data_IF_259888814805
#
_entry.id   IF_259888814805
#
_cell.length_a   1.000
_cell.length_b   1.000
_cell.length_c   1.000
_cell.angle_alpha   90.00
_cell.angle_beta   90.00
_cell.angle_gamma   90.00
#
_symmetry.space_group_name_H-M   'P 1'
#
loop_
_entity.id
_entity.type
_entity.pdbx_description
1 polymer ?
#
# COMPACT_ATOMS: atom_id res chain seq x y z
N UNK A 1 25.19 23.61 48.35
CA UNK A 1 26.52 22.83 47.59
C UNK A 1 26.57 21.52 47.44
N UNK A 2 25.87 20.29 47.19
CA UNK A 2 26.07 18.94 47.14
C UNK A 2 25.90 18.51 45.58
N UNK A 3 25.28 19.14 44.38
CA UNK A 3 24.82 18.88 43.29
C UNK A 3 26.60 19.01 42.31
N UNK A 4 27.45 19.21 42.51
CA UNK A 4 28.62 19.29 41.99
C UNK A 4 29.33 18.06 42.18
N UNK A 5 29.22 17.48 43.76
CA UNK A 5 30.02 16.44 43.75
C UNK A 5 29.47 14.86 43.08
N UNK A 6 28.06 14.72 42.80
CA UNK A 6 27.37 13.53 42.42
C UNK A 6 27.57 13.50 41.05
N UNK A 7 28.11 14.31 40.00
CA UNK A 7 28.28 14.47 38.54
C UNK A 7 29.81 13.62 38.33
N UNK A 8 30.54 13.80 39.17
CA UNK A 8 31.92 13.99 39.06
C UNK A 8 32.05 12.24 39.24
N UNK A 9 30.97 11.83 40.01
CA UNK A 9 31.03 10.12 40.31
C UNK A 9 30.84 9.24 39.85
N UNK A 10 29.97 9.53 38.36
CA UNK A 10 28.79 8.90 37.29
C UNK A 10 29.89 8.99 36.62
N UNK A 11 30.63 9.63 36.34
CA UNK A 11 31.32 9.87 34.49
C UNK A 11 32.56 9.11 34.92
N UNK A 12 32.71 9.28 35.54
CA UNK A 12 34.71 8.44 35.92
C UNK A 12 34.29 6.86 36.59
N UNK A 13 33.27 6.51 36.28
CA UNK A 13 33.01 4.75 36.10
C UNK A 13 32.63 4.44 35.26
N UNK A 14 32.26 4.96 33.61
CA UNK A 14 31.92 4.84 32.66
C UNK A 14 33.30 4.70 31.72
N UNK A 15 34.37 5.67 31.83
CA UNK A 15 35.73 5.90 31.34
C UNK A 15 37.04 4.30 31.38
N UNK A 16 36.25 3.34 32.38
CA UNK A 16 36.92 2.72 33.29
C UNK A 16 36.45 1.37 32.79
N UNK A 17 35.41 1.38 31.47
CA UNK A 17 35.22 0.02 31.07
C UNK A 17 35.22 -0.08 29.35
N UNK A 18 36.03 0.56 28.89
CA UNK A 18 36.86 0.94 27.48
C UNK A 18 38.36 0.79 27.54
N UNK A 19 38.44 -0.40 27.61
CA UNK A 19 39.16 -1.44 26.49
C UNK A 19 39.16 -2.91 26.44
N UNK A 20 38.22 -2.65 25.33
CA UNK A 20 38.15 -4.22 24.60
C UNK A 20 37.90 -3.56 23.10
N UNK A 21 38.44 -4.40 22.53
CA UNK A 21 38.72 -3.72 21.11
C UNK A 21 37.93 -4.09 19.96
N UNK A 22 36.67 -5.26 20.72
CA UNK A 22 35.63 -5.29 20.16
C UNK A 22 34.55 -4.50 20.09
N UNK A 23 34.37 -3.41 21.19
CA UNK A 23 33.28 -3.04 21.47
C UNK A 23 33.34 -1.57 21.10
N UNK A 24 34.18 -1.12 20.32
CA UNK A 24 34.50 0.30 19.30
C UNK A 24 34.18 -0.26 17.99
N UNK A 25 34.40 -0.91 17.36
CA UNK A 25 33.62 -1.76 16.60
C UNK A 25 32.07 -1.88 16.61
N UNK A 26 31.39 -2.15 17.50
CA UNK A 26 30.05 -2.39 17.36
C UNK A 26 29.34 -1.43 17.04
N UNK A 27 30.02 0.11 17.76
CA UNK A 27 29.23 1.14 18.07
C UNK A 27 29.49 1.76 16.60
N UNK A 28 30.22 1.74 16.32
CA UNK A 28 30.83 2.29 14.06
C UNK A 28 29.53 1.33 13.85
N UNK A 29 29.64 -0.25 13.57
CA UNK A 29 28.47 -0.96 13.31
C UNK A 29 27.20 -0.31 13.20
N UNK A 30 27.14 -0.22 14.68
CA UNK A 30 25.71 -0.07 15.00
C UNK A 30 25.10 1.60 14.75
N UNK A 31 26.07 3.20 14.86
CA UNK A 31 25.66 4.09 13.50
C UNK A 31 26.10 4.01 12.20
N UNK A 32 26.85 3.34 11.74
CA UNK A 32 26.27 2.76 10.36
C UNK A 32 25.05 1.99 9.99
N UNK A 33 24.90 1.44 10.66
CA UNK A 33 23.45 0.44 10.72
C UNK A 33 22.01 1.54 11.03
N UNK A 34 22.29 2.67 11.91
CA UNK A 34 20.72 3.49 12.02
C UNK A 34 21.08 4.25 11.06
N UNK A 35 22.15 4.65 10.42
CA UNK A 35 22.43 6.28 9.79
C UNK A 35 21.68 5.50 8.22
N UNK A 36 22.02 3.95 7.93
CA UNK A 36 21.52 3.26 6.89
C UNK A 36 20.16 3.63 7.01
N UNK A 37 19.47 2.59 7.91
CA UNK A 37 17.97 2.79 8.77
C UNK A 37 17.25 4.34 8.09
N UNK A 38 17.94 5.52 8.52
CA UNK A 38 17.55 6.94 8.62
C UNK A 38 17.71 7.20 7.55
N UNK A 39 18.40 6.76 6.39
CA UNK A 39 18.79 7.44 5.24
C UNK A 39 17.73 6.87 4.36
N UNK A 40 17.72 5.04 4.23
CA UNK A 40 16.32 4.74 3.83
C UNK A 40 15.06 5.19 4.51
N UNK A 41 14.84 5.83 5.72
CA UNK A 41 13.58 6.56 6.16
C UNK A 41 13.35 7.76 5.52
N UNK A 42 14.72 8.55 4.96
CA UNK A 42 14.37 10.17 4.50
C UNK A 42 14.13 9.88 2.98
N UNK A 43 14.61 8.69 2.46
CA UNK A 43 14.13 8.69 1.22
C UNK A 43 12.78 7.73 0.34
N UNK A 44 11.71 8.57 0.79
CA UNK A 44 10.54 7.74 0.18
C UNK A 44 11.37 7.51 -1.15
N UNK A 45 11.88 6.18 -1.82
CA UNK A 45 12.11 6.23 -3.22
C UNK A 45 10.35 6.87 -4.23
N UNK A 46 10.87 7.83 -5.09
CA UNK A 46 9.59 8.08 -5.47
C UNK A 46 8.91 6.47 -6.06
N UNK A 47 7.74 6.16 -5.55
CA UNK A 47 6.89 5.26 -6.17
C UNK A 47 7.22 5.10 -7.81
N UNK A 48 7.61 4.16 -8.17
CA UNK A 48 8.00 4.14 -9.97
C UNK A 48 6.77 4.50 -10.98
N UNK A 49 6.67 5.62 -11.80
CA UNK A 49 5.47 5.56 -12.11
C UNK A 49 4.85 4.51 -12.64
N UNK A 50 3.79 3.67 -12.30
CA UNK A 50 3.33 2.63 -12.87
C UNK A 50 3.57 2.46 -14.46
N UNK A 51 2.78 3.43 -15.07
CA UNK A 51 2.83 3.92 -16.74
C UNK A 51 4.24 3.62 -17.34
N UNK A 52 5.22 4.28 -16.71
CA UNK A 52 6.67 4.65 -17.12
C UNK A 52 7.30 2.82 -17.32
N UNK A 53 6.82 1.78 -15.54
CA UNK A 53 7.40 0.45 -15.87
C UNK A 53 6.82 -0.16 -16.87
N UNK A 54 5.27 0.02 -17.29
CA UNK A 54 4.30 -0.62 -18.45
C UNK A 54 4.95 -0.35 -19.50
N UNK A 55 5.32 1.01 -19.75
CA UNK A 55 5.99 1.23 -21.23
C UNK A 55 7.43 1.08 -21.14
N UNK A 56 8.15 0.73 -20.61
CA UNK A 56 9.69 0.26 -20.54
C UNK A 56 9.54 -1.62 -20.84
N UNK A 57 8.58 -1.96 -20.22
CA UNK A 57 8.06 -3.51 -20.50
C UNK A 57 7.99 -3.69 -22.13
N UNK A 58 6.96 -2.93 -22.48
CA UNK A 58 6.54 -3.10 -23.63
C UNK A 58 7.84 -2.81 -24.51
N UNK A 59 8.84 -1.81 -24.90
CA UNK A 59 9.86 -1.88 -25.60
C UNK A 59 10.66 -2.58 -25.12
N UNK A 60 11.06 -3.57 -24.11
CA UNK A 60 11.83 -4.63 -23.64
C UNK A 60 11.15 -5.97 -24.59
N UNK A 61 9.86 -5.38 -24.64
CA UNK A 61 9.54 -6.77 -25.46
C UNK A 61 9.44 -6.86 -26.82
N UNK A 62 9.91 -5.81 -27.18
CA UNK A 62 10.03 -5.69 -29.20
C UNK A 62 8.74 -5.44 -29.76
N UNK A 63 7.40 -5.67 -28.70
CA UNK A 63 6.09 -5.71 -29.68
C UNK A 63 5.47 -4.35 -29.64
N UNK A 64 5.30 -4.19 -31.03
CA UNK A 64 4.85 -2.69 -31.51
C UNK A 64 3.13 -2.24 -30.79
N UNK A 65 3.28 -0.83 -30.29
CA UNK A 65 2.12 -0.62 -29.92
C UNK A 65 0.68 -0.99 -30.39
N UNK A 66 0.85 -0.69 -31.75
CA UNK A 66 -0.14 -0.71 -33.00
C UNK A 66 -1.24 -2.72 -32.04
N UNK A 67 0.38 -3.38 -32.43
CA UNK A 67 -0.49 -5.04 -31.87
C UNK A 67 -1.15 -4.91 -30.26
N UNK A 68 -0.45 -4.38 -29.72
CA UNK A 68 -1.15 -4.39 -28.05
C UNK A 68 -2.47 -3.67 -28.26
N UNK A 69 -3.11 -2.47 -29.20
CA UNK A 69 -3.46 -1.56 -28.84
C UNK A 69 -4.97 -2.52 -29.43
N UNK A 70 -4.71 -3.69 -30.55
CA UNK A 70 -5.42 -4.13 -31.30
C UNK A 70 -6.30 -5.41 -30.26
N UNK A 71 -4.87 -5.90 -29.79
CA UNK A 71 -5.53 -6.79 -28.66
C UNK A 71 -6.02 -6.59 -27.29
N UNK A 72 -5.54 -5.47 -26.55
CA UNK A 72 -6.94 -4.88 -25.60
C UNK A 72 -7.88 -4.25 -26.18
N UNK A 73 -8.24 -4.27 -27.48
CA UNK A 73 -9.55 -3.42 -28.15
C UNK A 73 -9.78 -2.14 -27.43
N UNK A 74 -8.16 -1.41 -27.46
CA UNK A 74 -8.78 0.08 -27.05
C UNK A 74 -7.83 0.93 -28.13
N UNK A 75 -7.76 2.20 -28.23
CA UNK A 75 -7.20 2.89 -28.85
C UNK A 75 -5.86 4.02 -28.59
N UNK A 76 -4.99 3.73 -29.89
CA UNK A 76 -3.54 4.46 -29.32
C UNK A 76 -3.52 5.45 -28.56
N UNK A 77 -4.48 6.85 -28.45
CA UNK A 77 -4.68 7.85 -27.77
C UNK A 77 -4.90 7.38 -26.06
N UNK A 78 -5.66 6.07 -25.79
CA UNK A 78 -5.91 5.60 -24.92
C UNK A 78 -4.70 5.31 -24.25
N UNK A 79 -3.66 4.16 -24.55
CA UNK A 79 -2.49 3.75 -23.94
C UNK A 79 -1.64 4.96 -23.61
N UNK A 80 -1.42 6.10 -24.63
CA UNK A 80 -0.37 6.62 -24.86
C UNK A 80 -0.82 7.60 -22.88
N UNK A 81 -2.04 7.68 -23.26
CA UNK A 81 -2.37 8.23 -21.71
C UNK A 81 -2.54 7.33 -20.31
N UNK A 82 -2.66 6.45 -20.65
CA UNK A 82 -2.04 5.14 -19.40
C UNK A 82 -0.29 5.28 -19.11
N UNK A 83 0.44 5.31 -20.03
CA UNK A 83 1.43 5.26 -19.90
C UNK A 83 1.92 7.05 -19.00
N UNK A 84 1.06 7.70 -19.00
CA UNK A 84 1.19 8.73 -18.12
C UNK A 84 0.82 8.89 -16.88
N UNK A 85 0.09 7.86 -16.46
CA UNK A 85 -0.82 7.65 -15.20
C UNK A 85 -0.14 6.91 -13.92
N UNK A 86 -0.23 7.36 -12.96
CA UNK A 86 1.36 6.73 -11.45
C UNK A 86 0.65 5.79 -11.38
N UNK A 87 -0.79 5.12 -11.44
CA UNK A 87 -1.46 3.90 -10.93
C UNK A 87 -2.28 3.61 -12.00
N UNK A 88 -2.11 1.90 -12.35
CA UNK A 88 -2.92 1.44 -13.32
C UNK A 88 -3.55 0.43 -12.91
N UNK A 89 -4.72 0.05 -13.87
CA UNK A 89 -5.91 -1.23 -13.04
C UNK A 89 -5.18 -2.11 -13.58
N UNK A 90 -5.34 -3.35 -12.06
CA UNK A 90 -4.53 -4.60 -11.99
C UNK A 90 -4.98 -5.42 -13.37
N UNK A 91 -6.09 -5.60 -13.99
CA UNK A 91 -6.87 -6.24 -14.75
C UNK A 91 -6.29 -5.99 -16.18
N UNK A 92 -5.84 -4.56 -16.44
CA UNK A 92 -5.15 -3.72 -17.38
C UNK A 92 -3.45 -4.60 -17.38
N UNK A 93 -3.41 -4.35 -16.45
CA UNK A 93 -1.35 -4.56 -16.23
C UNK A 93 -1.68 -6.42 -16.31
N UNK A 94 -2.37 -6.97 -15.81
CA UNK A 94 -2.60 -8.50 -16.31
C UNK A 94 -2.60 -9.07 -17.46
N UNK A 95 -3.63 -8.41 -18.36
CA UNK A 95 -4.10 -8.56 -19.57
C UNK A 95 -2.76 -8.05 -20.69
N UNK A 96 -2.11 -7.29 -20.21
CA UNK A 96 -0.78 -6.73 -21.19
C UNK A 96 0.06 -7.47 -20.84
N UNK A 97 0.90 -7.84 -19.06
CA UNK A 97 1.69 -9.04 -19.26
C UNK A 97 1.07 -10.50 -19.72
N UNK A 98 0.17 -10.62 -20.13
CA UNK A 98 -0.23 -11.72 -21.31
C UNK A 98 0.05 -11.83 -22.44
N UNK A 99 0.31 -10.34 -22.78
CA UNK A 99 0.24 -10.08 -24.53
C UNK A 99 1.52 -9.86 -24.69
N UNK A 100 2.57 -9.15 -24.10
CA UNK A 100 4.16 -9.18 -23.77
C UNK A 100 4.97 -10.27 -23.18
N UNK A 101 3.99 -11.22 -22.58
CA UNK A 101 4.90 -12.16 -21.70
C UNK A 101 5.75 -12.07 -20.73
N UNK A 102 5.42 -10.49 -20.00
CA UNK A 102 5.62 -10.31 -18.90
C UNK A 102 5.21 -10.37 -18.01
N UNK A 103 5.86 -10.56 -16.64
CA UNK A 103 5.49 -10.99 -15.06
C UNK A 103 5.73 -9.58 -14.52
N UNK A 104 4.48 -8.99 -14.38
CA UNK A 104 4.30 -7.44 -13.39
C UNK A 104 4.59 -7.42 -11.98
N UNK A 105 4.25 -8.73 -11.71
CA UNK A 105 4.01 -8.91 -9.94
C UNK A 105 5.33 -8.65 -9.37
N UNK A 106 6.40 -9.20 -9.96
CA UNK A 106 7.72 -8.50 -9.14
C UNK A 106 8.53 -6.88 -9.30
N UNK A 107 7.51 -6.14 -10.60
CA UNK A 107 7.93 -4.36 -10.59
C UNK A 107 6.93 -3.51 -9.99
N UNK A 108 5.42 -4.22 -9.75
CA UNK A 108 4.38 -3.48 -9.08
C UNK A 108 4.40 -4.52 -8.05
N UNK A 109 4.96 -3.78 -6.94
CA UNK A 109 5.20 -3.96 -5.07
C UNK A 109 4.33 -3.72 -4.46
N UNK A 110 2.85 -4.07 -5.08
CA UNK A 110 1.32 -3.88 -4.90
C UNK A 110 1.54 -3.32 -3.09
N UNK A 111 1.40 -1.91 -2.75
CA UNK A 111 1.01 -1.96 -1.44
C UNK A 111 -0.60 -2.17 -0.86
N UNK A 112 -0.97 -2.98 -1.90
CA UNK A 112 -2.74 -3.12 -1.90
C UNK A 112 -3.32 -4.24 -1.65
N UNK A 113 -2.17 -5.55 -0.86
CA UNK A 113 -2.60 -6.69 -0.88
C UNK A 113 -1.95 -6.74 0.93
N UNK A 114 -2.44 -5.80 1.91
CA UNK A 114 -2.82 -5.83 2.95
C UNK A 114 -4.37 -5.84 3.50
N UNK A 115 -5.05 -6.17 2.85
CA UNK A 115 -6.59 -6.25 2.95
C UNK A 115 -7.44 -6.96 2.80
N UNK A 116 -7.28 -8.03 2.63
CA UNK A 116 -7.83 -9.84 2.45
C UNK A 116 -7.39 -10.83 3.09
N UNK A 117 -7.57 -10.78 4.44
CA UNK A 117 -7.69 -11.50 5.49
C UNK A 117 -9.14 -12.16 5.80
N UNK A 118 -9.77 -12.69 4.85
CA UNK A 118 -10.77 -13.67 4.68
C UNK A 118 -11.23 -14.32 3.11
N UNK A 119 -10.18 -15.02 2.58
CA UNK A 119 -10.59 -15.99 2.04
C UNK A 119 -10.63 -17.47 3.11
N UNK A 120 -11.99 -17.77 3.51
CA UNK A 120 -12.22 -18.90 4.00
C UNK A 120 -11.73 -20.20 2.88
N UNK A 121 -10.88 -21.09 2.88
CA UNK A 121 -10.98 -22.36 2.28
C UNK A 121 -12.40 -22.61 1.98
N UNK A 122 -11.91 -22.83 0.34
CA UNK A 122 -13.16 -23.40 -0.34
C UNK A 122 -12.97 -25.06 -0.17
N UNK A 123 -13.99 -25.84 0.56
CA UNK A 123 -13.84 -27.40 0.22
C UNK A 123 -14.50 -27.60 -0.81
N UNK A 124 -13.69 -28.16 -1.71
CA UNK A 124 -13.90 -28.66 -3.05
C UNK A 124 -14.97 -30.10 -2.58
N UNK A 125 -16.12 -29.82 -3.01
CA UNK A 125 -17.61 -30.91 -2.34
C UNK A 125 -16.93 -32.04 -3.52
N UNK A 126 -16.41 -33.07 -3.46
CA UNK A 126 -16.40 -34.40 -3.62
C UNK A 126 -17.17 -34.55 -3.23
N UNK A 127 -18.24 -35.61 -3.45
CA UNK A 127 -19.51 -36.62 -3.74
C UNK A 127 -19.24 -37.54 -2.47
N UNK A 128 -20.71 -37.60 -1.29
CA UNK A 128 -20.51 -38.17 -0.39
C UNK A 128 -21.43 -38.21 0.78
N UNK A 129 -22.81 -38.75 0.27
CA UNK A 129 -24.08 -38.86 1.42
C UNK A 129 -23.85 -39.15 2.71
N UNK A 130 -23.85 -38.02 3.72
CA UNK A 130 -23.83 -38.06 4.79
C UNK A 130 -24.57 -37.05 5.67
N UNK A 131 -25.78 -37.97 6.60
CA UNK A 131 -26.70 -37.02 6.92
C UNK A 131 -26.78 -36.42 8.41
N UNK A 132 -26.52 -34.88 8.88
CA UNK A 132 -26.93 -34.24 10.10
C UNK A 132 -27.25 -33.31 10.20
N UNK A 133 -28.42 -32.70 11.11
CA UNK A 133 -28.87 -31.51 10.32
C UNK A 133 -28.73 -30.31 11.42
N UNK A 134 -28.33 -28.49 10.59
CA UNK A 134 -29.17 -27.61 11.04
C UNK A 134 -29.26 -27.68 12.60
N UNK A 135 -28.51 -26.49 13.09
CA UNK A 135 -28.96 -25.36 14.23
C UNK A 135 -28.82 -24.39 13.46
N UNK A 136 -29.73 -23.29 12.94
CA UNK A 136 -29.63 -21.96 12.82
C UNK A 136 -30.14 -21.15 14.00
N UNK A 137 -29.84 -20.33 14.03
CA UNK A 137 -30.52 -18.95 15.21
C UNK A 137 -30.71 -17.68 13.81
N UNK A 138 -31.67 -17.57 13.58
CA UNK A 138 -32.52 -16.77 12.26
C UNK A 138 -32.63 -15.81 13.45
N UNK A 139 -31.47 -15.03 12.65
CA UNK A 139 -31.44 -12.70 12.62
C UNK A 139 -31.53 -12.45 11.47
N UNK A 140 -32.64 -11.79 11.53
CA UNK A 140 -32.97 -10.88 9.76
C UNK A 140 -31.74 -9.56 9.81
N UNK A 141 -30.73 -10.28 8.81
CA UNK A 141 -29.47 -9.65 8.75
C UNK A 141 -29.81 -8.04 7.94
N UNK A 142 -30.54 -8.37 6.87
CA UNK A 142 -30.85 -7.55 6.42
C UNK A 142 -31.06 -5.66 6.69
N UNK A 143 -32.18 -5.65 7.88
CA UNK A 143 -32.20 -4.35 8.59
C UNK A 143 -31.07 -3.77 8.90
N UNK A 144 -30.36 -4.34 9.29
CA UNK A 144 -28.76 -4.02 10.14
C UNK A 144 -27.88 -3.53 9.13
N UNK A 145 -27.64 -4.02 8.02
CA UNK A 145 -26.96 -3.69 6.80
C UNK A 145 -27.62 -2.79 6.04
N UNK A 146 -29.20 -2.70 5.64
CA UNK A 146 -29.65 -1.16 5.64
C UNK A 146 -29.90 0.15 6.24
N UNK A 147 -30.05 -0.35 7.73
CA UNK A 147 -29.66 0.72 8.61
C UNK A 147 -28.13 1.48 8.89
N UNK A 148 -27.42 0.38 8.95
CA UNK A 148 -25.97 1.11 8.18
C UNK A 148 -25.33 1.52 7.16
N UNK A 149 -26.35 1.23 6.18
CA UNK A 149 -25.96 2.32 5.28
C UNK A 149 -26.75 3.58 4.72
N UNK A 150 -27.67 3.97 5.90
CA UNK A 150 -28.36 4.89 5.90
C UNK A 150 -27.76 5.47 6.70
N UNK A 151 -27.06 5.43 7.84
CA UNK A 151 -26.18 6.53 8.52
C UNK A 151 -25.00 6.67 7.79
N UNK A 152 -24.61 5.92 7.38
CA UNK A 152 -23.48 6.40 5.99
C UNK A 152 -23.60 7.64 5.38
N UNK A 153 -24.52 7.42 4.69
CA UNK A 153 -25.29 8.04 3.49
C UNK A 153 -25.96 9.74 4.67
N UNK A 154 -25.86 9.78 5.72
CA UNK A 154 -26.66 10.47 6.57
C UNK A 154 -25.33 11.26 6.55
N UNK A 155 -24.11 10.84 6.98
CA UNK A 155 -22.73 11.24 7.42
C UNK A 155 -22.18 11.76 6.40
N UNK A 156 -22.32 11.05 5.11
CA UNK A 156 -21.92 11.75 3.86
C UNK A 156 -22.39 13.10 3.26
N UNK A 157 -23.69 13.10 3.68
CA UNK A 157 -24.58 13.99 3.24
C UNK A 157 -24.24 15.41 3.92
N UNK A 158 -24.32 14.99 5.65
CA UNK A 158 -23.64 16.64 6.67
C UNK A 158 -22.61 16.74 6.19
N UNK A 159 -21.16 16.16 5.41
CA UNK A 159 -20.49 16.58 5.31
C UNK A 159 -20.03 17.52 3.52
N UNK A 160 -21.06 17.22 2.81
CA UNK A 160 -21.31 17.73 1.45
C UNK A 160 -21.52 19.19 1.74
N UNK A 161 -22.75 19.33 2.83
CA UNK A 161 -23.34 20.28 3.23
C UNK A 161 -22.20 21.38 3.82
N UNK A 162 -21.33 20.99 5.18
CA UNK A 162 -20.42 21.74 5.51
C UNK A 162 -19.82 22.25 4.97
N UNK A 163 -18.88 21.32 3.68
CA UNK A 163 -18.12 22.09 2.45
C UNK A 163 -18.66 23.29 1.68
N UNK A 164 -19.70 22.97 1.28
CA UNK A 164 -20.86 23.82 0.64
C UNK A 164 -20.92 25.50 1.20
N UNK A 165 -21.04 24.89 2.60
CA UNK A 165 -21.50 26.33 3.92
C UNK A 165 -19.40 26.63 3.51
N UNK A 166 -18.88 26.49 3.36
CA UNK A 166 -17.39 26.95 3.45
C UNK A 166 -16.99 27.46 2.33
N UNK A 167 -17.37 26.72 1.61
CA UNK A 167 -17.49 27.55 -0.22
C UNK A 167 -17.87 28.59 0.23
N UNK A 168 -19.14 28.36 0.13
CA UNK A 168 -20.18 30.19 0.32
C UNK A 168 -20.01 31.08 1.54
N UNK A 169 -19.07 30.70 2.38
CA UNK A 169 -18.46 31.32 3.23
C UNK A 169 -17.29 32.10 2.53
N UNK A 170 -16.14 31.30 1.54
CA UNK A 170 -15.20 32.59 1.47
C UNK A 170 -15.18 32.99 -0.21
N UNK A 171 -16.40 32.25 -1.12
CA UNK A 171 -17.15 32.43 -2.60
C UNK A 171 -18.07 33.31 -2.80
N UNK A 172 -18.75 33.56 -1.39
CA UNK A 172 -20.28 33.98 -1.69
C UNK A 172 -20.40 35.50 -2.33
N UNK A 173 -21.00 36.08 -2.57
CA UNK A 173 -20.90 37.72 -3.23
C UNK A 173 -21.38 38.19 -1.90
N UNK A 174 -20.26 39.72 -1.87
CA UNK A 174 -20.49 40.59 -0.63
C UNK A 174 -21.50 41.37 -0.50
#
# INVERSE_FOLDING_TARGET
MYGKILLLRVTTKFYKLTYCPGRLIAIYLFYSLLVYIFVCHLNPFPMPHQGEIVQDAIKNSGISITRIVEELGITRPTIYRKFKDDTLDANFVKRLGQIIGHDFSQDFTMPEQSSLAFVTPVPKAGVTSGVTPRVTPTQPADLDASHQLLALQTKYIALLEAYNELLLKVYGPR
#
